data_IF_921007781175
#
_entry.id   IF_921007781175
#
_cell.length_a   1.000
_cell.length_b   1.000
_cell.length_c   1.000
_cell.angle_alpha   90.00
_cell.angle_beta   90.00
_cell.angle_gamma   90.00
#
_symmetry.space_group_name_H-M   'P 1'
#
loop_
_entity.id
_entity.type
_entity.pdbx_description
1 polymer ?
#
# COMPACT_ATOMS: atom_id res chain seq x y z
N UNK A 1 10.73 -1.16 15.57
CA UNK A 1 11.60 -0.41 14.87
C UNK A 1 10.71 0.93 13.65
N UNK A 2 10.69 1.65 13.99
CA UNK A 2 9.55 2.69 13.20
C UNK A 2 10.42 3.06 11.42
N UNK A 3 10.03 2.12 10.83
CA UNK A 3 10.47 2.45 9.34
C UNK A 3 10.08 4.21 8.89
N UNK A 4 11.18 4.54 8.13
CA UNK A 4 10.86 6.01 7.54
C UNK A 4 10.33 5.94 6.59
N UNK A 5 9.38 6.61 5.95
CA UNK A 5 8.09 7.01 4.79
C UNK A 5 9.03 6.35 3.74
N UNK A 6 10.13 6.39 3.16
CA UNK A 6 10.50 5.94 2.15
C UNK A 6 10.89 4.45 2.40
N UNK A 7 11.43 4.09 3.81
CA UNK A 7 11.44 2.37 3.84
C UNK A 7 9.93 1.86 3.94
N UNK A 8 9.19 2.34 4.25
CA UNK A 8 7.50 1.96 4.14
C UNK A 8 7.23 2.04 2.69
N UNK A 9 7.45 2.75 1.54
CA UNK A 9 7.18 3.07 0.41
C UNK A 9 8.32 1.67 -0.99
N UNK A 10 9.43 1.61 -0.22
CA UNK A 10 10.53 0.36 -1.10
C UNK A 10 10.27 -0.59 -0.26
N UNK A 11 9.43 -1.44 0.27
CA UNK A 11 9.03 -2.44 1.11
C UNK A 11 7.29 -2.54 0.16
N UNK A 12 6.81 -1.56 0.42
CA UNK A 12 5.68 -1.76 -0.01
C UNK A 12 6.01 -1.76 -1.56
N UNK A 13 6.14 -1.42 -2.53
CA UNK A 13 7.07 -1.59 -4.18
C UNK A 13 7.76 -3.04 -4.39
N UNK A 14 8.47 -3.55 -3.53
CA UNK A 14 9.18 -4.79 -3.34
C UNK A 14 7.82 -5.37 -3.57
N UNK A 15 6.80 -5.43 -2.50
CA UNK A 15 5.51 -6.83 -2.56
C UNK A 15 4.99 -6.41 -3.67
N UNK A 16 4.69 -5.12 -4.54
CA UNK A 16 3.76 -5.03 -5.64
C UNK A 16 4.85 -5.75 -6.77
N UNK A 17 5.98 -6.12 -6.69
CA UNK A 17 6.71 -6.39 -8.00
C UNK A 17 6.53 -7.99 -8.23
N UNK A 18 5.88 -8.68 -6.67
CA UNK A 18 5.54 -10.11 -7.28
C UNK A 18 4.35 -10.33 -7.17
N UNK A 19 3.42 -9.31 -7.64
CA UNK A 19 1.96 -9.39 -6.93
C UNK A 19 1.55 -10.26 -8.08
N UNK A 20 1.83 -10.70 -9.46
CA UNK A 20 0.75 -11.26 -10.33
C UNK A 20 1.08 -12.50 -10.39
N UNK A 21 2.67 -13.34 -8.80
CA UNK A 21 2.69 -14.39 -9.12
C UNK A 21 2.27 -15.25 -8.06
N UNK A 22 1.57 -13.67 -6.84
CA UNK A 22 1.30 -14.39 -5.61
C UNK A 22 -0.32 -15.40 -5.61
N UNK A 23 -0.49 -16.56 -5.07
CA UNK A 23 -1.50 -17.02 -5.06
C UNK A 23 -2.89 -16.09 -4.02
N UNK A 24 -2.26 -15.46 -3.39
CA UNK A 24 -3.09 -14.40 -2.73
C UNK A 24 -2.84 -13.24 -2.64
N UNK A 25 -3.71 -12.74 -4.16
CA UNK A 25 -3.43 -11.21 -4.41
C UNK A 25 -4.26 -10.75 -3.20
N UNK A 26 -5.00 -10.59 -2.23
CA UNK A 26 -6.10 -9.47 -1.54
C UNK A 26 -4.77 -9.86 0.09
N UNK A 27 -4.10 -10.99 0.24
CA UNK A 27 -3.03 -11.18 1.59
C UNK A 27 -1.94 -10.18 1.05
N UNK A 28 -1.30 -10.25 -0.05
CA UNK A 28 -0.44 -9.05 -0.69
C UNK A 28 -0.44 -7.95 -0.46
N UNK A 29 -1.77 -7.72 -0.93
CA UNK A 29 -2.62 -6.29 -0.71
C UNK A 29 -2.44 -5.61 1.01
N UNK A 30 -3.23 -6.60 1.81
CA UNK A 30 -2.90 -6.16 3.29
C UNK A 30 -1.56 -6.00 3.32
N UNK A 31 -0.67 -6.56 3.13
CA UNK A 31 1.16 -6.65 3.34
C UNK A 31 1.58 -5.21 3.06
N UNK A 32 1.27 -5.07 1.70
CA UNK A 32 1.25 -3.76 1.29
C UNK A 32 1.10 -2.56 2.56
N UNK A 33 -0.22 -2.49 2.30
CA UNK A 33 -1.00 -1.65 3.63
C UNK A 33 -0.18 -1.58 4.83
N UNK A 34 0.10 -3.12 5.60
CA UNK A 34 0.72 -2.85 6.62
C UNK A 34 2.08 -2.26 6.93
N UNK A 35 3.15 -2.65 5.58
CA UNK A 35 4.05 -2.51 5.19
C UNK A 35 4.30 -0.38 5.65
N UNK A 36 2.95 -0.08 4.96
CA UNK A 36 2.83 1.67 4.56
C UNK A 36 2.07 2.21 6.23
N UNK A 37 1.53 1.53 7.13
CA UNK A 37 1.10 1.73 8.19
C UNK A 37 2.55 1.50 9.11
N UNK A 38 3.59 0.95 9.15
CA UNK A 38 4.98 0.95 9.68
C UNK A 38 5.65 2.43 9.89
N UNK A 39 5.13 3.30 9.19
CA UNK A 39 5.76 4.43 9.15
C UNK A 39 4.54 5.17 9.72
N UNK A 40 5.62 6.57 10.91
CA UNK A 40 5.00 7.24 11.63
C UNK A 40 4.98 8.56 11.29
N UNK A 41 5.88 8.76 10.33
CA UNK A 41 6.45 9.90 9.46
C UNK A 41 5.14 10.26 8.53
N UNK A 42 3.94 9.67 8.56
CA UNK A 42 3.10 9.82 7.39
C UNK A 42 2.34 11.23 7.76
N UNK A 43 2.38 12.29 6.08
CA UNK A 43 1.19 13.74 6.22
C UNK A 43 -0.28 13.14 6.42
N UNK A 44 -1.06 13.87 7.52
CA UNK A 44 -2.25 13.39 7.40
C UNK A 44 -3.39 12.93 6.46
N UNK A 45 -3.11 13.77 5.28
CA UNK A 45 -2.92 13.53 3.95
C UNK A 45 -2.94 11.84 3.11
N UNK A 46 -1.62 11.32 3.71
CA UNK A 46 -1.05 10.33 3.26
C UNK A 46 -1.91 9.15 4.67
N UNK A 47 -1.70 9.22 5.57
CA UNK A 47 -2.94 8.53 6.69
C UNK A 47 -4.08 8.46 6.26
N UNK A 48 -4.99 9.35 5.61
CA UNK A 48 -6.09 9.22 4.98
C UNK A 48 -6.34 8.52 3.47
N UNK A 49 -5.27 8.87 2.90
CA UNK A 49 -5.27 7.48 1.78
C UNK A 49 -4.63 6.22 2.22
N UNK A 50 -4.11 5.85 2.94
CA UNK A 50 -3.87 4.52 3.53
C UNK A 50 -4.90 4.02 4.37
N UNK A 51 -5.97 4.86 4.95
CA UNK A 51 -7.00 4.45 5.35
C UNK A 51 -8.12 3.94 4.31
N UNK A 52 -8.47 4.74 3.40
CA UNK A 52 -9.10 4.76 1.73
C UNK A 52 -9.10 3.27 1.46
N UNK A 53 -7.55 3.58 1.58
CA UNK A 53 -7.26 2.34 0.51
C UNK A 53 -7.83 0.72 1.29
N UNK A 54 -7.39 1.09 2.80
CA UNK A 54 -7.57 -0.28 3.79
C UNK A 54 -9.42 -0.53 3.68
N UNK A 55 -10.15 0.50 3.81
CA UNK A 55 -11.36 0.52 3.38
C UNK A 55 -11.90 0.25 2.28
N UNK A 56 -11.52 0.29 0.93
CA UNK A 56 -11.72 -0.33 -0.37
C UNK A 56 -11.28 -1.54 -0.22
N UNK A 57 -10.21 -1.77 0.56
CA UNK A 57 -9.96 -3.61 0.20
C UNK A 57 -10.77 -3.84 0.99
N UNK A 58 -10.95 -4.00 2.12
CA UNK A 58 -12.06 -4.85 2.99
C UNK A 58 -13.76 -4.93 2.45
N UNK A 59 -14.11 -3.76 1.11
CA UNK A 59 -14.76 -3.96 0.19
C UNK A 59 -15.21 -4.71 -0.87
N UNK A 60 -13.80 -5.43 -0.75
CA UNK A 60 -13.93 -6.76 -1.91
C UNK A 60 -13.78 -6.29 -3.09
N UNK A 61 -12.92 -5.76 -3.75
CA UNK A 61 -12.45 -5.41 -4.91
C UNK A 61 -12.05 -6.30 -5.80
N UNK A 62 -12.14 -5.98 -7.52
CA UNK A 62 -11.54 -7.36 -7.63
C UNK A 62 -10.06 -7.51 -7.87
N UNK A 63 -9.49 -9.02 -8.64
CA UNK A 63 -8.48 -9.04 -8.09
C UNK A 63 -7.28 -8.37 -8.92
N UNK A 64 -7.93 -7.70 -10.10
CA UNK A 64 -7.35 -7.38 -11.44
C UNK A 64 -7.32 -5.45 -10.87
N UNK A 65 -8.29 -5.49 -10.29
CA UNK A 65 -8.24 -3.67 -10.12
C UNK A 65 -7.03 -3.84 -8.77
N UNK A 66 -6.47 -4.79 -7.70
CA UNK A 66 -5.57 -4.75 -6.95
C UNK A 66 -4.28 -3.49 -6.79
N UNK A 67 -3.52 -4.42 -8.04
CA UNK A 67 -2.12 -3.88 -8.13
C UNK A 67 -2.11 -2.64 -8.87
N UNK A 68 -3.51 -2.23 -9.80
CA UNK A 68 -3.46 -0.46 -10.21
C UNK A 68 -3.54 0.46 -8.90
N UNK A 69 -4.75 -0.30 -8.48
CA UNK A 69 -4.60 0.30 -7.21
C UNK A 69 -3.82 0.87 -6.18
N UNK A 70 -3.14 -0.18 -5.86
CA UNK A 70 -1.67 0.00 -5.07
C UNK A 70 -0.81 0.99 -5.69
N UNK A 71 -0.04 0.41 -6.59
CA UNK A 71 0.42 1.24 -7.45
C UNK A 71 0.33 2.77 -7.26
N UNK A 72 -0.90 3.19 -8.03
CA UNK A 72 -1.55 4.63 -7.97
C UNK A 72 -1.26 5.52 -6.75
N UNK A 73 -1.67 4.31 -5.53
CA UNK A 73 -1.77 4.94 -4.19
C UNK A 73 0.16 4.90 -3.97
N UNK A 74 0.70 4.15 -3.80
CA UNK A 74 2.26 4.16 -3.81
C UNK A 74 2.69 5.59 -4.80
N UNK A 75 2.45 6.03 -6.02
CA UNK A 75 2.48 7.16 -6.81
C UNK A 75 1.87 8.43 -5.77
N UNK A 76 0.57 8.34 -5.25
CA UNK A 76 0.14 9.34 -4.55
C UNK A 76 1.15 10.01 -3.08
N UNK A 77 1.40 8.36 -2.37
CA UNK A 77 2.24 8.88 -1.00
C UNK A 77 3.24 9.27 -1.56
N UNK A 78 3.90 8.93 -2.71
CA UNK A 78 5.96 9.48 -2.78
C UNK A 78 5.47 11.14 -3.07
N UNK A 79 3.96 10.94 -3.70
CA UNK A 79 4.15 12.87 -4.13
C UNK A 79 3.43 13.81 -3.01
N UNK A 80 3.22 13.42 -1.78
CA UNK A 80 2.85 14.40 -0.64
C UNK A 80 3.94 14.55 -0.03
N UNK A 81 5.02 14.88 -0.10
CA UNK A 81 6.28 14.77 0.05
C UNK A 81 6.82 16.46 0.18
#
# INVERSE_FOLDING_TARGET
MTGSRDQALADARKLLRGFAAAPDARRRAQAVLSALRQADDWSAAGCRQIEAADAWLRGGPSVTALEPQLRALLAALAKTS
#
